data_IF_442514184577
#
_entry.id   IF_442514184577
#
_cell.length_a   1.000
_cell.length_b   1.000
_cell.length_c   1.000
_cell.angle_alpha   90.00
_cell.angle_beta   90.00
_cell.angle_gamma   90.00
#
_symmetry.space_group_name_H-M   'P 1'
#
loop_
_entity.id
_entity.type
_entity.pdbx_description
1 polymer ?
#
# COMPACT_ATOMS: atom_id res chain seq x y z
N UNK A 1 -23.11 36.89 8.48
CA UNK A 1 -24.22 35.36 8.78
C UNK A 1 -22.99 34.71 9.13
N UNK A 2 -23.72 33.78 10.23
CA UNK A 2 -22.53 32.68 10.80
C UNK A 2 -20.86 32.94 11.45
N UNK A 3 -20.88 34.65 12.01
CA UNK A 3 -19.82 34.66 12.59
C UNK A 3 -20.23 34.30 14.05
N UNK A 4 -19.21 33.53 14.64
CA UNK A 4 -19.08 33.02 15.93
C UNK A 4 -19.02 34.50 16.92
N UNK A 5 -19.93 34.49 18.01
CA UNK A 5 -19.92 35.24 19.03
C UNK A 5 -19.44 35.94 20.02
N UNK A 6 -19.11 34.33 20.33
CA UNK A 6 -17.89 34.08 21.60
C UNK A 6 -17.58 32.85 22.20
N UNK A 7 -16.50 32.24 22.62
CA UNK A 7 -16.01 31.03 22.66
C UNK A 7 -16.41 30.58 24.11
N UNK A 8 -16.45 29.58 24.76
CA UNK A 8 -16.13 29.36 26.27
C UNK A 8 -15.00 28.25 26.25
N UNK A 9 -14.02 29.11 26.94
CA UNK A 9 -12.62 27.92 27.18
C UNK A 9 -12.70 27.66 28.64
N UNK A 10 -12.03 27.04 28.11
CA UNK A 10 -11.69 25.94 29.94
C UNK A 10 -10.70 26.15 29.93
N UNK A 11 -10.54 26.79 31.73
CA UNK A 11 -8.97 27.54 32.43
C UNK A 11 -7.88 26.17 32.61
N UNK A 12 -8.43 25.15 32.89
CA UNK A 12 -7.54 24.20 32.85
C UNK A 12 -7.51 22.81 31.73
N UNK A 13 -6.80 22.09 31.72
CA UNK A 13 -7.00 20.61 30.67
C UNK A 13 -8.65 20.05 31.11
N UNK A 14 -9.56 19.90 30.30
CA UNK A 14 -10.41 19.38 30.82
C UNK A 14 -10.51 17.83 31.25
N UNK A 15 -9.69 17.45 30.89
CA UNK A 15 -9.62 15.65 31.06
C UNK A 15 -10.62 15.24 30.44
N UNK A 16 -11.20 13.85 31.31
CA UNK A 16 -12.44 13.28 30.68
C UNK A 16 -13.96 14.04 31.30
N UNK A 17 -13.63 14.76 32.33
CA UNK A 17 -15.05 15.38 33.46
C UNK A 17 -15.01 17.12 32.71
N UNK A 18 -15.35 17.49 31.55
CA UNK A 18 -15.79 18.31 31.23
C UNK A 18 -16.48 19.84 32.11
N UNK A 19 -16.98 18.83 33.05
CA UNK A 19 -18.29 19.62 33.44
C UNK A 19 -17.77 20.14 35.15
N UNK A 20 -16.26 20.05 35.38
CA UNK A 20 -16.23 20.58 36.76
C UNK A 20 -14.82 21.43 36.48
N UNK A 21 -14.43 21.69 35.28
CA UNK A 21 -13.65 22.53 34.49
C UNK A 21 -14.12 24.01 35.05
N UNK A 22 -13.63 25.41 35.19
CA UNK A 22 -13.78 26.70 35.70
C UNK A 22 -13.52 27.04 33.94
N UNK A 23 -15.16 27.67 33.23
CA UNK A 23 -15.05 27.69 31.99
C UNK A 23 -14.86 29.18 31.96
N UNK A 24 -14.46 29.99 30.57
CA UNK A 24 -14.22 31.18 30.93
C UNK A 24 -14.84 31.59 29.07
N UNK A 25 -15.93 32.90 29.87
CA UNK A 25 -16.76 33.17 28.15
C UNK A 25 -15.62 34.63 27.89
N UNK A 26 -15.00 34.32 26.24
CA UNK A 26 -14.73 35.39 26.11
C UNK A 26 -15.07 35.83 24.42
N UNK A 27 -15.63 37.12 24.11
CA UNK A 27 -15.81 37.61 23.18
C UNK A 27 -14.90 37.32 21.94
N UNK A 28 -15.57 37.15 20.72
CA UNK A 28 -14.77 36.57 19.65
C UNK A 28 -13.96 37.79 18.98
N UNK A 29 -14.17 39.08 19.24
CA UNK A 29 -13.25 40.28 19.23
C UNK A 29 -11.89 39.89 20.26
N UNK A 30 -11.92 39.25 21.20
CA UNK A 30 -10.95 39.10 22.31
C UNK A 30 -10.18 37.88 22.15
N UNK A 31 -10.40 37.06 20.36
CA UNK A 31 -9.96 35.51 20.46
C UNK A 31 -9.00 35.36 19.18
N UNK A 32 -7.68 35.25 19.22
CA UNK A 32 -7.75 34.72 17.77
C UNK A 32 -7.36 33.48 17.21
N UNK A 33 -8.76 33.42 16.25
CA UNK A 33 -8.28 32.39 15.07
C UNK A 33 -7.55 32.28 13.88
N UNK A 34 -6.59 31.75 14.62
CA UNK A 34 -5.59 31.01 13.71
C UNK A 34 -5.69 29.71 12.60
N UNK A 35 -6.98 30.21 11.50
CA UNK A 35 -7.23 28.88 10.83
C UNK A 35 -7.03 29.34 9.61
N UNK A 36 -6.15 28.56 8.08
CA UNK A 36 -6.81 28.89 6.96
C UNK A 36 -8.01 28.16 6.05
N UNK A 37 -8.91 28.71 5.94
CA UNK A 37 -9.95 28.35 5.31
C UNK A 37 -9.84 28.65 3.30
N UNK A 38 -10.16 28.40 2.72
CA UNK A 38 -10.28 28.11 0.85
C UNK A 38 -11.46 28.49 0.81
N UNK A 39 -12.63 27.83 1.33
CA UNK A 39 -13.67 27.74 0.95
C UNK A 39 -14.81 28.10 2.23
N UNK A 40 -16.23 29.00 1.41
CA UNK A 40 -16.81 29.28 2.18
C UNK A 40 -17.63 28.22 3.55
N UNK A 41 -18.06 28.70 4.38
CA UNK A 41 -18.61 27.65 5.69
C UNK A 41 -17.81 26.81 5.94
N UNK A 42 -16.35 26.82 6.01
CA UNK A 42 -15.70 26.09 6.34
C UNK A 42 -15.12 26.65 8.14
N UNK A 43 -15.86 25.57 8.88
CA UNK A 43 -15.58 25.67 10.41
C UNK A 43 -14.07 25.33 11.05
N UNK A 44 -13.49 24.62 10.30
CA UNK A 44 -12.18 24.36 10.77
C UNK A 44 -10.94 25.14 9.98
N UNK A 45 -10.01 25.03 10.21
CA UNK A 45 -8.41 25.25 9.25
C UNK A 45 -8.40 24.25 8.51
N UNK A 46 -8.12 24.18 7.28
CA UNK A 46 -6.77 23.04 6.79
C UNK A 46 -5.34 23.43 6.56
N UNK A 47 -4.66 22.88 7.37
CA UNK A 47 -3.11 22.96 7.08
C UNK A 47 -2.92 22.96 5.53
N UNK A 48 -1.54 23.86 5.22
CA UNK A 48 -1.14 23.84 3.99
C UNK A 48 -0.48 22.58 3.41
N UNK A 49 -0.16 21.43 4.67
CA UNK A 49 0.29 20.39 4.36
C UNK A 49 -0.76 19.40 3.77
N UNK A 50 -2.12 19.52 3.88
CA UNK A 50 -2.65 18.74 3.85
C UNK A 50 -3.01 18.01 2.27
N UNK A 51 -2.19 19.00 1.29
CA UNK A 51 -2.26 18.42 -0.21
C UNK A 51 -0.94 17.65 -0.22
N UNK A 52 0.42 18.41 0.52
CA UNK A 52 1.14 17.40 0.57
C UNK A 52 1.27 16.02 0.80
N UNK A 53 0.36 15.40 2.16
CA UNK A 53 0.36 14.34 2.80
C UNK A 53 -0.45 13.55 2.03
N UNK A 54 -1.56 14.08 0.40
CA UNK A 54 -2.14 13.16 -0.63
C UNK A 54 -1.09 12.46 -1.08
N UNK A 55 -0.45 14.05 -1.96
CA UNK A 55 0.99 13.39 -2.74
C UNK A 55 1.97 12.27 -2.27
N UNK A 56 2.59 12.32 -0.97
CA UNK A 56 3.16 11.38 -0.39
C UNK A 56 3.02 10.25 -0.17
N UNK A 57 1.47 9.84 -0.04
CA UNK A 57 0.51 8.81 0.41
C UNK A 57 0.71 8.23 -1.44
N UNK A 58 0.45 9.09 -2.35
CA UNK A 58 0.62 8.21 -3.40
C UNK A 58 2.11 7.69 -3.70
N UNK A 59 3.44 8.93 -3.47
CA UNK A 59 4.48 8.00 -3.49
C UNK A 59 4.79 6.77 -2.90
N UNK A 60 4.17 6.82 -1.91
CA UNK A 60 4.47 5.76 -0.71
C UNK A 60 3.84 4.23 -1.44
N UNK A 61 2.31 4.64 -2.22
CA UNK A 61 2.27 3.31 -2.87
C UNK A 61 2.84 2.72 -4.01
N UNK A 62 3.73 3.75 -4.81
CA UNK A 62 4.30 3.36 -5.91
C UNK A 62 5.63 2.67 -5.32
N UNK A 63 6.43 3.35 -4.78
CA UNK A 63 7.13 2.49 -3.90
C UNK A 63 7.41 1.20 -3.67
N UNK A 64 5.92 0.48 -2.57
CA UNK A 64 5.74 -0.21 -2.40
C UNK A 64 5.11 -1.22 -3.41
N UNK A 65 4.80 -0.61 -4.65
CA UNK A 65 4.49 -1.42 -5.79
C UNK A 65 5.13 -1.94 -6.63
N UNK A 66 6.69 -0.89 -6.15
CA UNK A 66 7.69 -1.38 -7.24
C UNK A 66 8.31 -1.96 -6.92
N UNK A 67 8.52 -2.36 -5.77
CA UNK A 67 9.23 -3.21 -4.59
C UNK A 67 8.54 -5.18 -4.72
N UNK A 68 6.74 -5.01 -4.55
CA UNK A 68 6.45 -6.22 -5.08
C UNK A 68 6.88 -6.58 -6.37
N UNK A 69 6.34 -5.80 -7.51
CA UNK A 69 6.70 -5.87 -8.67
C UNK A 69 7.91 -6.53 -9.43
N UNK A 70 9.14 -6.16 -8.21
CA UNK A 70 10.80 -6.85 -8.26
C UNK A 70 10.36 -7.90 -7.85
N UNK A 71 9.84 -8.29 -6.74
CA UNK A 71 9.37 -9.62 -5.99
C UNK A 71 8.81 -10.85 -7.16
N UNK A 72 7.78 -10.00 -7.52
CA UNK A 72 6.90 -11.15 -8.43
C UNK A 72 8.20 -10.95 -10.03
N UNK A 73 8.45 -10.56 -10.42
CA UNK A 73 9.17 -10.63 -11.22
C UNK A 73 10.48 -11.57 -10.81
N UNK A 74 11.16 -12.08 -9.66
CA UNK A 74 12.30 -12.31 -8.99
C UNK A 74 11.61 -14.07 -9.09
N UNK A 75 10.43 -14.10 -9.26
CA UNK A 75 9.96 -15.55 -9.02
C UNK A 75 8.47 -15.59 -10.63
N UNK A 76 8.55 -15.32 -11.10
CA UNK A 76 8.06 -15.23 -12.47
C UNK A 76 9.48 -15.59 -13.28
N UNK A 77 10.00 -16.27 -13.19
CA UNK A 77 11.52 -16.61 -13.77
C UNK A 77 11.66 -17.94 -15.17
N UNK A 78 10.27 -18.70 -14.95
CA UNK A 78 10.82 -19.76 -15.69
C UNK A 78 9.38 -20.90 -16.30
N UNK A 79 9.19 -21.10 -17.91
CA UNK A 79 8.83 -22.01 -18.09
C UNK A 79 9.50 -23.03 -18.60
N UNK A 80 8.80 -24.69 -18.85
CA UNK A 80 9.82 -25.88 -19.22
C UNK A 80 9.30 -26.03 -20.78
N UNK A 81 9.72 -25.80 -21.66
CA UNK A 81 9.49 -26.05 -23.15
C UNK A 81 9.83 -27.08 -23.42
N UNK A 82 9.14 -28.33 -23.94
CA UNK A 82 9.59 -29.56 -24.52
C UNK A 82 9.68 -29.68 -25.90
N UNK A 83 10.64 -30.25 -26.68
CA UNK A 83 10.85 -30.01 -27.80
C UNK A 83 10.51 -31.19 -28.48
N UNK A 84 9.74 -31.42 -29.24
CA UNK A 84 8.88 -32.41 -29.87
C UNK A 84 9.48 -33.68 -30.70
N UNK A 85 10.88 -33.90 -30.36
CA UNK A 85 11.72 -34.80 -31.29
C UNK A 85 12.15 -35.87 -30.78
N UNK A 86 11.32 -37.10 -31.08
CA UNK A 86 12.10 -38.48 -30.20
C UNK A 86 11.42 -38.94 -29.08
N UNK A 87 9.57 -39.02 -29.60
CA UNK A 87 9.00 -40.29 -29.22
C UNK A 87 9.14 -41.02 -29.80
N UNK A 88 10.66 -42.18 -29.63
CA UNK A 88 11.06 -43.23 -30.35
C UNK A 88 10.36 -44.75 -29.20
N UNK A 89 9.23 -45.29 -29.94
CA UNK A 89 8.71 -46.52 -29.49
C UNK A 89 9.41 -47.59 -28.37
N UNK A 90 9.04 -47.62 -27.27
CA UNK A 90 9.59 -49.01 -26.63
C UNK A 90 9.38 -48.76 -24.74
N UNK A 91 9.59 -47.34 -24.25
CA UNK A 91 9.75 -47.52 -22.97
C UNK A 91 8.67 -45.85 -22.47
N UNK A 92 7.51 -45.95 -22.32
CA UNK A 92 6.48 -45.36 -21.99
C UNK A 92 6.98 -45.02 -20.45
N UNK A 93 7.78 -43.84 -20.11
CA UNK A 93 8.17 -44.28 -18.62
C UNK A 93 6.62 -43.17 -17.54
N UNK A 94 6.06 -43.96 -17.00
CA UNK A 94 4.99 -43.06 -16.04
C UNK A 94 4.92 -42.40 -16.01
N UNK A 95 4.02 -41.46 -17.09
CA UNK A 95 3.69 -40.03 -16.81
C UNK A 95 2.46 -39.60 -15.92
N UNK A 96 1.71 -40.40 -15.35
CA UNK A 96 0.79 -40.41 -13.86
C UNK A 96 1.76 -39.60 -12.85
N UNK A 97 1.60 -38.50 -12.55
CA UNK A 97 1.32 -37.88 -11.24
C UNK A 97 1.88 -37.43 -10.43
N UNK A 98 3.32 -36.40 -11.08
CA UNK A 98 4.09 -35.52 -10.19
C UNK A 98 3.47 -34.41 -10.28
N UNK A 99 2.47 -33.73 -10.16
CA UNK A 99 2.14 -32.63 -9.55
C UNK A 99 3.46 -32.07 -8.63
N UNK A 100 4.22 -31.67 -9.49
CA UNK A 100 5.59 -30.88 -9.43
C UNK A 100 5.55 -29.73 -8.79
N UNK A 101 5.01 -29.72 -7.53
CA UNK A 101 4.45 -28.47 -6.89
C UNK A 101 5.90 -27.54 -6.75
N UNK A 102 6.14 -26.44 -7.63
CA UNK A 102 7.46 -25.80 -7.58
C UNK A 102 6.95 -24.71 -6.91
N UNK A 103 7.72 -24.58 -5.41
CA UNK A 103 7.45 -23.56 -4.52
C UNK A 103 8.79 -22.69 -5.40
N UNK A 104 8.00 -21.88 -5.96
CA UNK A 104 8.90 -20.70 -6.25
C UNK A 104 9.13 -19.46 -5.41
N UNK A 105 10.67 -19.43 -4.73
CA UNK A 105 11.40 -18.60 -4.11
C UNK A 105 11.73 -17.33 -5.13
N UNK A 106 12.32 -16.49 -4.65
CA UNK A 106 12.84 -15.65 -5.39
C UNK A 106 14.71 -16.64 -5.40
N UNK A 107 15.22 -16.82 -6.27
CA UNK A 107 16.63 -17.88 -5.56
C UNK A 107 16.46 -19.24 -6.03
N UNK A 108 15.00 -19.44 -6.44
CA UNK A 108 15.32 -21.25 -6.26
C UNK A 108 15.83 -21.89 -7.93
N UNK A 109 16.64 -22.76 -7.67
CA UNK A 109 17.82 -23.30 -9.21
C UNK A 109 16.97 -24.63 -8.73
N UNK A 110 16.04 -24.46 -10.13
CA UNK A 110 15.65 -25.68 -10.58
C UNK A 110 16.54 -26.60 -11.37
N UNK A 111 16.83 -27.86 -10.81
CA UNK A 111 18.22 -28.91 -10.79
C UNK A 111 17.05 -29.86 -11.75
N UNK A 112 16.10 -29.83 -11.52
CA UNK A 112 15.28 -31.34 -11.63
C UNK A 112 14.53 -31.77 -13.20
N UNK A 113 15.91 -31.19 -14.29
CA UNK A 113 15.06 -31.14 -15.72
C UNK A 113 14.68 -32.47 -16.84
N UNK A 114 13.71 -33.13 -17.40
CA UNK A 114 14.25 -34.23 -17.99
C UNK A 114 14.78 -33.85 -19.36
N UNK A 115 15.34 -34.92 -19.85
CA UNK A 115 16.20 -34.92 -21.07
C UNK A 115 15.27 -34.52 -22.39
N UNK A 116 15.70 -33.50 -23.14
CA UNK A 116 14.75 -32.46 -23.94
C UNK A 116 14.03 -31.50 -23.62
N UNK A 117 14.19 -31.21 -22.24
CA UNK A 117 13.53 -30.07 -21.78
C UNK A 117 14.49 -28.44 -21.75
N UNK A 118 14.01 -27.75 -22.26
CA UNK A 118 14.10 -25.97 -22.28
C UNK A 118 13.72 -25.11 -21.20
N UNK A 119 14.40 -24.42 -20.40
CA UNK A 119 14.00 -23.44 -19.46
C UNK A 119 13.81 -22.43 -20.60
N UNK A 120 12.87 -21.47 -20.47
CA UNK A 120 12.83 -20.17 -21.04
C UNK A 120 12.32 -19.17 -19.99
N UNK A 121 13.00 -18.20 -20.35
CA UNK A 121 12.69 -16.92 -19.03
C UNK A 121 11.37 -16.02 -20.07
N UNK A 122 10.12 -16.07 -19.66
CA UNK A 122 9.20 -14.71 -20.32
C UNK A 122 10.03 -13.75 -20.14
N UNK A 123 10.52 -12.76 -20.93
CA UNK A 123 10.92 -11.58 -20.71
C UNK A 123 9.45 -10.93 -20.59
N UNK A 124 9.51 -10.01 -19.56
CA UNK A 124 8.54 -8.47 -18.72
C UNK A 124 8.80 -7.31 -19.83
#
# INVERSE_FOLDING_TARGET
WQRPKSYIVCKSWPGFATAMVATKLIDAENMLHLKFTRRLNQARGVTLLAPVIIRLLDLKEYEDSERLAARISAAFAMFIRRSDAMVQDGDAPDYADKDRDLDIEPGTILKDLLPGEDIGTIKS
#
